data_IF_325846456225
#
_entry.id   IF_325846456225
#
_cell.length_a   1.000
_cell.length_b   1.000
_cell.length_c   1.000
_cell.angle_alpha   90.00
_cell.angle_beta   90.00
_cell.angle_gamma   90.00
#
_symmetry.space_group_name_H-M   'P 1'
#
loop_
_entity.id
_entity.type
_entity.pdbx_description
1 polymer ?
#
# COMPACT_ATOMS: atom_id res chain seq x y z
N UNK A 1 19.08 -7.24 -6.71
CA UNK A 1 19.09 -6.94 -5.27
C UNK A 1 19.91 -6.23 -4.81
N UNK A 2 19.63 -4.81 -4.92
CA UNK A 2 20.63 -3.69 -3.84
C UNK A 2 21.02 -4.40 -2.29
N UNK A 3 22.01 -4.05 -2.30
CA UNK A 3 23.29 -4.48 -0.88
C UNK A 3 22.73 -3.24 -0.32
N UNK A 4 22.75 -3.45 1.77
CA UNK A 4 22.36 -2.68 2.43
C UNK A 4 23.45 -1.11 2.12
N UNK A 5 24.57 -1.48 1.37
CA UNK A 5 25.99 -0.32 1.51
C UNK A 5 25.22 0.46 0.04
N UNK A 6 24.34 -0.25 -0.91
CA UNK A 6 23.61 0.45 -1.74
C UNK A 6 23.14 1.47 -1.66
N UNK A 7 21.81 0.92 -0.87
CA UNK A 7 20.71 2.00 -0.24
C UNK A 7 20.69 3.13 0.68
N UNK A 8 22.55 2.56 1.47
CA UNK A 8 22.92 3.74 2.48
C UNK A 8 23.51 4.64 1.47
N UNK A 9 24.10 4.69 0.49
CA UNK A 9 24.08 5.29 -0.87
C UNK A 9 23.20 6.24 -1.06
N UNK A 10 22.03 5.56 -1.56
CA UNK A 10 21.10 6.72 -2.27
C UNK A 10 20.47 7.45 -1.19
N UNK A 11 20.16 6.87 0.14
CA UNK A 11 19.80 7.69 1.17
C UNK A 11 20.35 8.74 1.35
N UNK A 12 21.80 8.04 1.60
CA UNK A 12 22.92 10.15 1.85
C UNK A 12 22.82 10.91 0.71
N UNK A 13 22.71 10.34 -0.46
CA UNK A 13 22.77 11.06 -1.72
C UNK A 13 21.37 11.63 -2.45
N UNK A 14 20.51 11.27 -2.19
CA UNK A 14 19.24 11.53 -2.45
C UNK A 14 18.62 13.27 -2.19
N UNK A 15 18.01 14.02 -2.83
CA UNK A 15 17.89 15.34 -2.82
C UNK A 15 16.54 15.05 -2.79
N UNK A 16 15.46 15.59 -2.08
CA UNK A 16 13.87 15.45 -1.95
C UNK A 16 14.11 16.51 -2.59
N UNK A 17 12.82 16.70 -3.37
CA UNK A 17 12.29 17.80 -4.31
C UNK A 17 10.96 18.54 -3.33
N UNK A 18 10.83 17.84 -2.16
CA UNK A 18 9.57 18.31 -1.10
C UNK A 18 8.17 18.27 -1.48
N UNK A 19 8.34 17.28 -2.80
CA UNK A 19 6.90 16.53 -3.17
C UNK A 19 7.31 14.92 -2.84
N UNK A 20 6.20 14.60 -2.02
CA UNK A 20 6.51 13.41 -1.42
C UNK A 20 6.19 12.25 -1.97
N UNK A 21 5.25 12.49 -3.13
CA UNK A 21 4.43 11.17 -4.49
C UNK A 21 6.03 11.12 -5.11
N UNK A 22 6.78 12.24 -5.71
CA UNK A 22 7.73 11.96 -6.23
C UNK A 22 9.00 11.05 -5.90
N UNK A 23 9.17 11.78 -4.28
CA UNK A 23 10.43 10.91 -3.19
C UNK A 23 9.65 9.41 -3.00
N UNK A 24 8.95 9.50 -2.97
CA UNK A 24 8.20 7.58 -2.79
C UNK A 24 8.19 6.94 -4.24
N UNK A 25 8.16 7.12 -5.56
CA UNK A 25 8.46 7.20 -6.95
C UNK A 25 10.09 6.55 -6.89
N UNK A 26 10.77 7.62 -6.84
CA UNK A 26 12.15 7.57 -6.86
C UNK A 26 12.53 6.69 -6.14
N UNK A 27 11.93 6.17 -4.63
CA UNK A 27 12.45 4.90 -3.89
C UNK A 27 11.52 4.08 -4.26
N UNK A 28 10.63 4.05 -4.97
CA UNK A 28 10.35 2.55 -5.30
C UNK A 28 10.85 1.97 -6.74
N UNK A 29 10.92 3.15 -8.00
CA UNK A 29 12.34 3.00 -8.73
C UNK A 29 13.35 2.13 -8.32
N UNK A 30 14.20 3.08 -7.49
CA UNK A 30 15.59 2.49 -6.90
C UNK A 30 15.70 1.40 -6.38
N UNK A 31 14.49 1.03 -5.33
CA UNK A 31 14.28 -0.20 -4.96
C UNK A 31 14.15 -1.77 -5.61
N UNK A 32 13.43 -1.43 -6.75
CA UNK A 32 12.88 -2.72 -7.07
C UNK A 32 13.82 -2.31 -8.65
N UNK A 33 14.39 -1.91 -8.50
CA UNK A 33 15.22 -2.01 -10.42
C UNK A 33 15.95 -3.83 -10.20
N UNK A 34 15.48 -4.14 -11.56
CA UNK A 34 15.64 -5.16 -12.20
C UNK A 34 15.12 -6.38 -11.90
N UNK A 35 13.98 -5.73 -10.69
CA UNK A 35 13.18 -7.17 -9.88
C UNK A 35 11.78 -7.26 -10.86
N UNK A 36 11.11 -8.83 -11.24
CA UNK A 36 10.06 -8.42 -12.04
C UNK A 36 9.43 -9.09 -11.29
N UNK A 37 7.82 -8.31 -11.88
CA UNK A 37 6.56 -8.68 -11.50
C UNK A 37 5.65 -9.84 -12.26
N UNK A 38 4.55 -10.53 -11.61
CA UNK A 38 4.18 -12.06 -11.54
C UNK A 38 4.10 -12.45 -13.10
N UNK A 39 4.05 -11.14 -14.01
CA UNK A 39 3.78 -11.23 -15.65
C UNK A 39 5.01 -11.15 -16.60
N UNK A 40 6.02 -10.72 -15.96
CA UNK A 40 7.32 -10.65 -16.50
C UNK A 40 7.73 -9.75 -16.69
N UNK A 41 7.03 -8.46 -16.40
CA UNK A 41 7.31 -7.07 -16.35
C UNK A 41 8.15 -6.23 -15.78
N UNK A 42 8.86 -5.36 -14.98
CA UNK A 42 9.36 -4.49 -14.15
C UNK A 42 8.41 -4.64 -13.11
N UNK A 43 8.76 -5.11 -11.80
CA UNK A 43 8.26 -4.81 -10.42
C UNK A 43 7.59 -3.38 -10.52
N UNK A 44 8.57 -2.24 -10.82
CA UNK A 44 7.92 -0.71 -10.61
C UNK A 44 6.66 -0.38 -11.80
N UNK A 45 6.72 -1.55 -12.31
CA UNK A 45 5.21 -0.94 -13.70
C UNK A 45 4.14 -1.84 -13.40
N UNK A 46 4.60 -2.69 -12.04
CA UNK A 46 3.22 -3.21 -11.48
C UNK A 46 2.79 -2.17 -10.40
N UNK A 47 4.40 -1.28 -9.51
CA UNK A 47 3.55 -0.39 -8.55
C UNK A 47 3.12 0.95 -9.35
N UNK A 48 3.03 1.39 -10.77
CA UNK A 48 2.77 2.26 -11.45
C UNK A 48 1.17 2.24 -11.55
N UNK A 49 0.81 0.78 -11.80
CA UNK A 49 -0.38 0.77 -12.07
C UNK A 49 -1.27 0.51 -10.79
N UNK A 50 -0.66 0.12 -9.94
CA UNK A 50 -1.55 0.28 -8.48
C UNK A 50 -1.41 1.52 -8.12
N UNK A 51 -0.60 2.12 -8.41
CA UNK A 51 -1.09 3.85 -8.20
C UNK A 51 -2.01 4.51 -8.96
N UNK A 52 -2.00 3.96 -9.95
CA UNK A 52 -2.95 4.35 -11.00
C UNK A 52 -4.66 4.06 -11.04
N UNK A 53 -4.42 3.35 -10.25
CA UNK A 53 -5.74 2.46 -9.60
C UNK A 53 -6.51 3.40 -8.28
N UNK A 54 -5.34 4.15 -7.79
CA UNK A 54 -5.68 4.87 -6.85
C UNK A 54 -5.94 5.93 -7.09
N UNK A 55 -5.25 6.86 -8.28
CA UNK A 55 -5.48 7.86 -8.75
C UNK A 55 -7.12 8.27 -9.18
N UNK A 56 -7.27 7.06 -10.32
CA UNK A 56 -8.77 6.82 -10.89
C UNK A 56 -9.96 6.55 -9.44
N UNK A 57 -8.97 6.24 -8.34
CA UNK A 57 -10.27 6.68 -7.54
C UNK A 57 -10.55 8.03 -6.41
N UNK A 58 -9.71 8.85 -7.29
CA UNK A 58 -9.49 10.11 -6.39
C UNK A 58 -9.14 10.32 -4.97
N UNK A 59 -7.92 9.18 -4.53
CA UNK A 59 -7.32 9.12 -3.24
C UNK A 59 -5.87 10.24 -2.89
N UNK A 60 -6.51 10.71 -2.11
CA UNK A 60 -5.14 11.71 -1.41
C UNK A 60 -4.12 11.36 -1.62
N UNK A 61 -2.90 12.57 -1.47
CA UNK A 61 -1.71 12.24 -2.14
C UNK A 61 -0.68 11.52 -0.66
N UNK A 62 -1.35 11.14 0.27
CA UNK A 62 -0.51 10.19 1.13
C UNK A 62 -0.82 8.93 1.02
N UNK A 63 -2.04 8.42 0.37
CA UNK A 63 -2.23 7.07 -0.21
C UNK A 63 -1.81 7.00 -1.46
N UNK A 64 -1.90 8.11 -2.37
CA UNK A 64 -0.93 7.55 -3.00
C UNK A 64 1.08 6.96 -3.22
N UNK A 65 1.05 7.99 -2.37
CA UNK A 65 2.27 7.97 -1.63
C UNK A 65 3.03 6.33 -1.05
N UNK A 66 1.79 5.91 -0.30
CA UNK A 66 1.81 4.82 0.24
C UNK A 66 1.52 3.72 -0.79
N UNK A 67 0.94 4.06 -2.13
CA UNK A 67 0.79 3.19 -3.17
C UNK A 67 2.04 2.89 -3.57
N UNK A 68 3.13 3.80 -3.66
CA UNK A 68 4.56 3.90 -4.68
C UNK A 68 5.42 2.92 -3.67
N UNK A 69 5.06 3.16 -1.81
CA UNK A 69 5.73 2.37 -0.56
C UNK A 69 5.59 1.21 -0.62
N UNK A 70 4.64 0.33 -1.32
CA UNK A 70 3.78 -0.83 -0.60
C UNK A 70 4.23 -1.90 -0.51
N UNK A 71 5.46 -2.21 -1.33
CA UNK A 71 6.08 -3.37 -1.44
C UNK A 71 8.10 -3.21 -1.00
N UNK A 72 7.98 -1.66 -0.51
CA UNK A 72 9.41 -1.42 -0.50
C UNK A 72 10.42 -2.26 0.69
N UNK A 73 9.57 -2.47 2.21
CA UNK A 73 10.01 -3.15 3.16
C UNK A 73 10.04 -4.75 2.60
N UNK A 74 8.91 -5.42 2.22
CA UNK A 74 9.23 -6.73 1.82
C UNK A 74 10.73 -7.15 0.57
N UNK A 75 10.53 -6.08 -0.29
CA UNK A 75 11.50 -7.11 -1.55
C UNK A 75 12.20 -5.77 -1.67
N UNK A 76 12.00 -4.84 -1.03
CA UNK A 76 13.22 -3.09 -1.46
C UNK A 76 14.73 -3.00 -0.63
N UNK A 77 14.29 -3.87 0.16
CA UNK A 77 15.26 -3.75 1.39
C UNK A 77 15.93 -2.64 1.92
N UNK A 78 14.81 -2.04 1.96
CA UNK A 78 14.77 -0.45 2.97
C UNK A 78 14.02 -1.01 4.31
N UNK A 79 14.20 -0.17 5.20
CA UNK A 79 13.54 -0.19 7.00
C UNK A 79 12.90 0.54 6.76
N UNK A 80 12.24 0.53 8.06
CA UNK A 80 10.94 1.44 8.65
C UNK A 80 11.89 2.81 9.14
N UNK A 81 12.77 2.72 9.72
CA UNK A 81 13.97 3.91 9.78
C UNK A 81 14.19 4.60 8.67
N UNK A 82 14.27 4.03 7.47
CA UNK A 82 14.87 4.33 6.41
C UNK A 82 13.74 5.50 5.68
N UNK A 83 12.57 4.83 5.98
CA UNK A 83 10.95 5.51 5.60
C UNK A 83 11.35 6.41 6.12
N UNK A 84 11.35 6.72 7.35
CA UNK A 84 10.68 7.83 8.58
C UNK A 84 11.77 9.12 8.62
N UNK A 85 12.70 8.50 7.77
CA UNK A 85 13.19 10.20 7.66
C UNK A 85 12.75 11.25 6.59
N UNK A 86 12.52 10.19 5.78
CA UNK A 86 11.71 11.04 4.20
C UNK A 86 10.20 11.24 4.32
N UNK A 87 9.21 10.19 5.46
CA UNK A 87 7.86 10.43 5.18
C UNK A 87 7.56 10.79 6.58
N UNK A 88 5.96 11.31 6.46
CA UNK A 88 5.75 11.39 7.95
C UNK A 88 5.11 10.35 8.37
N UNK A 89 4.86 10.09 9.89
CA UNK A 89 3.96 8.79 10.86
C UNK A 89 3.05 8.07 10.13
N UNK A 90 1.82 8.65 9.52
CA UNK A 90 0.53 8.15 8.91
C UNK A 90 1.06 7.38 7.48
N UNK A 91 2.06 8.00 6.92
CA UNK A 91 2.67 7.18 5.73
C UNK A 91 3.40 6.03 5.48
N UNK A 92 4.44 6.22 7.12
CA UNK A 92 5.54 5.23 7.02
C UNK A 92 4.65 3.74 7.89
N UNK A 93 3.99 4.49 8.84
CA UNK A 93 3.01 3.34 9.76
C UNK A 93 1.86 2.53 8.68
N UNK A 94 1.64 3.22 7.48
CA UNK A 94 0.67 2.53 6.74
C UNK A 94 1.36 1.20 5.69
N UNK A 95 2.72 1.76 5.63
CA UNK A 95 3.78 1.21 4.95
C UNK A 95 3.63 -0.42 5.87
N UNK A 96 4.09 -0.13 6.72
CA UNK A 96 4.28 -1.16 7.58
C UNK A 96 3.45 -2.23 7.97
N UNK A 97 2.15 -1.35 7.87
CA UNK A 97 0.98 -2.78 8.03
C UNK A 97 0.71 -3.26 6.76
N UNK A 98 1.43 -2.87 5.42
CA UNK A 98 1.30 -3.77 4.03
C UNK A 98 2.90 -4.43 4.38
N UNK A 99 3.61 -4.38 4.91
CA UNK A 99 4.67 -5.32 5.06
C UNK A 99 4.54 -6.83 5.97
N UNK A 100 4.74 -7.73 4.84
CA UNK A 100 4.21 -9.30 5.35
C UNK A 100 5.54 -9.83 6.33
N UNK A 101 5.09 -9.68 7.47
CA UNK A 101 5.88 -10.79 8.69
C UNK A 101 6.00 -12.03 8.13
N UNK A 102 7.27 -12.29 7.89
CA UNK A 102 7.86 -14.09 7.01
C UNK A 102 7.67 -15.24 8.08
N UNK A 103 6.78 -14.67 9.12
CA UNK A 103 6.83 -15.36 10.67
C UNK A 103 5.34 -15.54 10.77
N UNK A 104 4.37 -14.40 10.20
CA UNK A 104 3.34 -14.78 10.58
C UNK A 104 2.44 -15.43 9.62
N UNK A 105 1.06 -15.76 9.96
CA UNK A 105 -0.19 -16.51 9.32
C UNK A 105 -0.46 -15.44 8.36
N UNK A 106 -1.39 -15.92 6.91
CA UNK A 106 -2.19 -15.05 6.66
C UNK A 106 -3.23 -14.26 6.94
N UNK A 107 -3.66 -15.01 8.35
CA UNK A 107 -4.80 -14.70 9.00
C UNK A 107 -4.52 -13.33 9.82
N UNK A 108 -3.27 -13.46 10.33
CA UNK A 108 -2.42 -12.12 10.99
C UNK A 108 -1.83 -10.92 10.16
N UNK A 109 -1.51 -11.26 9.27
CA UNK A 109 -1.32 -10.27 8.30
C UNK A 109 -2.59 -9.52 7.21
N UNK A 110 -3.66 -10.35 7.17
CA UNK A 110 -4.73 -9.80 7.22
C UNK A 110 -5.24 -8.75 8.12
N UNK A 111 -5.31 -9.69 9.28
CA UNK A 111 -5.99 -8.33 10.51
C UNK A 111 -4.69 -7.15 11.05
N UNK A 112 -3.78 -7.51 10.91
CA UNK A 112 -2.70 -6.37 10.54
C UNK A 112 -2.92 -4.70 9.36
N UNK A 113 -3.15 -5.31 8.52
CA UNK A 113 -3.76 -4.33 7.43
C UNK A 113 -5.02 -3.98 7.89
N UNK A 114 -6.04 -4.64 8.32
CA UNK A 114 -7.19 -4.11 8.84
C UNK A 114 -7.21 -2.86 10.32
N UNK A 115 -5.77 -2.63 10.73
CA UNK A 115 -5.91 -1.76 11.46
C UNK A 115 -5.75 -0.52 10.56
N UNK A 116 -5.07 0.09 9.91
CA UNK A 116 -5.26 0.50 9.04
C UNK A 116 -5.58 0.91 7.65
N UNK A 117 -6.70 1.89 7.38
CA UNK A 117 -7.82 2.19 6.60
C UNK A 117 -6.71 2.66 5.46
N UNK A 118 -5.58 3.73 5.64
CA UNK A 118 -4.88 3.24 4.11
C UNK A 118 -4.34 2.23 3.62
N UNK A 119 -3.78 1.21 4.87
CA UNK A 119 -3.10 -0.01 4.29
C UNK A 119 -3.83 -0.45 3.69
N UNK A 120 -5.30 -0.71 3.76
CA UNK A 120 -6.49 -1.64 3.34
C UNK A 120 -6.74 -1.34 1.58
N UNK A 121 -7.02 0.56 1.77
CA UNK A 121 -7.31 1.06 0.48
C UNK A 121 -6.20 0.50 -0.91
N UNK A 122 -4.95 0.88 0.08
CA UNK A 122 -3.84 0.41 -1.27
C UNK A 122 -3.58 -1.01 -1.38
N UNK A 123 -3.98 -2.11 -0.41
CA UNK A 123 -3.81 -3.40 -0.64
C UNK A 123 -4.84 -4.06 -1.66
N UNK A 124 -6.43 -3.43 -1.60
CA UNK A 124 -7.49 -3.30 -2.60
C UNK A 124 -6.88 -3.19 -3.78
N UNK A 125 -6.17 -2.25 -3.91
CA UNK A 125 -5.55 -1.70 -5.36
C UNK A 125 -4.54 -3.11 -6.10
N UNK A 126 -3.41 -3.45 -5.26
CA UNK A 126 -2.65 -4.16 -4.95
C UNK A 126 -3.45 -5.86 -5.88
N UNK A 127 -4.26 -6.20 -4.93
CA UNK A 127 -4.94 -7.74 -5.32
C UNK A 127 -5.52 -7.42 -6.46
N UNK A 128 -6.18 -5.86 -6.99
CA UNK A 128 -6.71 -5.95 -8.48
C UNK A 128 -6.17 -5.73 -9.55
N UNK A 129 -4.45 -4.99 -9.38
CA UNK A 129 -3.90 -5.48 -10.35
C UNK A 129 -3.56 -6.25 -10.64
N UNK A 130 -2.87 -7.41 -9.28
CA UNK A 130 -2.34 -8.91 -9.49
C UNK A 130 -3.88 -9.60 -9.95
N UNK A 131 -5.12 -9.51 -9.84
CA UNK A 131 -6.24 -9.93 -9.99
C UNK A 131 -6.06 -9.93 -11.41
N UNK A 132 -5.81 -8.76 -12.68
CA UNK A 132 -6.35 -7.73 -13.75
C UNK A 132 -5.16 -8.91 -14.44
N UNK A 133 -3.93 -8.70 -14.22
CA UNK A 133 -2.52 -9.70 -14.52
C UNK A 133 -3.13 -11.12 -14.89
N UNK A 134 -4.21 -12.15 -14.38
CA UNK A 134 -4.09 -13.43 -14.85
C UNK A 134 -5.73 -13.53 -15.23
N UNK A 135 -6.77 -12.53 -15.60
CA UNK A 135 -7.58 -12.46 -16.51
C UNK A 135 -7.53 -12.85 -17.78
N UNK A 136 -7.53 -14.18 -17.99
CA UNK A 136 -7.48 -14.60 -19.51
C UNK A 136 -9.26 -15.36 -19.35
N UNK A 137 -9.55 -15.07 -21.33
CA UNK A 137 -10.69 -16.33 -21.18
C UNK A 137 -10.63 -17.74 -21.07
N UNK A 138 -9.04 -18.33 -20.54
CA UNK A 138 -8.88 -19.43 -20.49
C UNK A 138 -8.31 -20.04 -19.50
N UNK A 139 -8.76 -19.75 -18.24
CA UNK A 139 -7.80 -19.46 -17.18
C UNK A 139 -7.56 -21.37 -16.63
N UNK A 140 -5.97 -21.36 -16.34
CA UNK A 140 -5.89 -22.79 -15.45
C UNK A 140 -6.24 -22.92 -14.04
N UNK A 141 -6.28 -24.01 -14.33
CA UNK A 141 -6.96 -24.20 -12.54
C UNK A 141 -6.70 -23.04 -11.51
N UNK A 142 -5.07 -23.18 -11.54
CA UNK A 142 -4.62 -22.45 -10.76
C UNK A 142 -4.66 -21.26 -11.00
N UNK A 143 -4.74 -20.47 -12.17
CA UNK A 143 -4.88 -19.07 -12.10
C UNK A 143 -6.68 -18.76 -11.40
N UNK A 144 -7.57 -20.00 -11.84
CA UNK A 144 -8.98 -19.91 -12.14
C UNK A 144 -8.87 -19.45 -10.28
N UNK A 145 -7.94 -20.77 -9.03
CA UNK A 145 -8.14 -20.19 -7.68
C UNK A 145 -7.32 -19.34 -7.48
N UNK A 146 -6.67 -18.70 -8.17
CA UNK A 146 -5.77 -17.30 -7.33
C UNK A 146 -6.97 -16.13 -7.72
N UNK A 147 -7.86 -15.92 -9.07
CA UNK A 147 -8.41 -15.46 -8.67
C UNK A 147 -9.92 -15.42 -7.78
N UNK A 148 -10.20 -16.73 -7.26
CA UNK A 148 -11.48 -16.56 -6.48
C UNK A 148 -10.26 -16.37 -4.87
N UNK A 149 -9.63 -16.35 -4.93
CA UNK A 149 -8.40 -16.18 -3.41
C UNK A 149 -8.54 -14.15 -3.41
N UNK A 150 -7.98 -13.81 -4.45
CA UNK A 150 -8.10 -12.34 -5.11
C UNK A 150 -9.54 -11.90 -4.63
N UNK A 151 -10.60 -12.17 -5.09
CA UNK A 151 -11.74 -11.99 -4.78
C UNK A 151 -12.27 -11.93 -3.57
N UNK A 152 -12.36 -12.91 -2.60
CA UNK A 152 -12.30 -13.19 -1.15
C UNK A 152 -11.31 -12.27 -0.26
N UNK A 153 -10.40 -11.59 -0.33
CA UNK A 153 -9.38 -11.08 0.11
C UNK A 153 -9.70 -9.67 -0.30
N UNK A 154 -10.29 -9.13 -1.41
CA UNK A 154 -10.58 -7.58 -1.71
C UNK A 154 -12.29 -7.80 -1.12
N UNK A 155 -12.89 -8.50 -0.93
CA UNK A 155 -14.04 -8.99 -0.30
C UNK A 155 -14.26 -8.60 1.24
N UNK A 156 -12.98 -9.13 1.76
CA UNK A 156 -12.76 -9.02 3.39
C UNK A 156 -12.16 -7.31 3.83
N UNK A 157 -11.31 -7.09 2.73
CA UNK A 157 -10.87 -5.93 3.27
C UNK A 157 -12.02 -4.84 2.67
N UNK A 158 -12.88 -4.73 1.74
CA UNK A 158 -13.94 -3.92 1.42
C UNK A 158 -14.77 -3.63 3.01
N UNK A 159 -15.12 -5.10 2.59
CA UNK A 159 -15.95 -5.52 4.35
C UNK A 159 -15.34 -4.82 5.57
N UNK A 160 -14.18 -4.79 5.81
CA UNK A 160 -13.30 -3.77 7.02
C UNK A 160 -13.24 -2.41 7.16
N UNK A 161 -13.62 -1.47 5.65
CA UNK A 161 -13.77 -0.68 5.42
C UNK A 161 -14.67 0.33 6.78
N UNK A 162 -15.85 -0.32 6.20
CA UNK A 162 -17.41 0.00 6.76
C UNK A 162 -16.57 0.94 8.60
N UNK A 163 -15.46 -0.02 9.10
CA UNK A 163 -15.51 0.06 10.55
C UNK A 163 -14.82 1.50 10.70
N UNK A 164 -14.44 1.72 9.69
CA UNK A 164 -13.46 3.52 9.52
C UNK A 164 -15.14 4.33 9.23
N UNK A 165 -16.21 3.95 8.39
CA UNK A 165 -17.13 5.20 8.48
C UNK A 165 -17.95 5.79 9.65
N UNK A 166 -17.73 4.41 10.84
CA UNK A 166 -18.66 4.60 11.93
C UNK A 166 -17.98 5.72 12.63
N UNK A 167 -17.03 5.65 12.75
CA UNK A 167 -15.86 6.61 13.58
C UNK A 167 -16.33 8.07 12.87
N UNK A 168 -16.88 8.75 12.30
CA UNK A 168 -17.40 9.76 11.91
C UNK A 168 -18.20 10.42 11.68
N UNK A 169 -19.31 9.49 11.71
CA UNK A 169 -20.67 9.96 12.40
C UNK A 169 -21.00 10.11 13.62
N UNK A 170 -20.15 9.40 14.46
CA UNK A 170 -20.24 9.80 16.18
C UNK A 170 -19.86 11.19 16.50
N UNK A 171 -18.47 11.93 15.91
CA UNK A 171 -17.88 12.94 16.18
C UNK A 171 -18.88 14.56 15.91
N UNK A 172 -20.17 14.01 14.63
CA UNK A 172 -21.03 15.06 14.25
C UNK A 172 -21.99 15.63 15.18
N UNK A 173 -22.28 14.53 16.31
CA UNK A 173 -23.40 14.73 17.14
C UNK A 173 -22.52 15.28 18.46
N UNK A 174 -21.73 15.01 18.91
CA UNK A 174 -20.77 16.07 20.42
C UNK A 174 -20.86 17.72 20.11
N UNK A 175 -20.42 18.07 18.97
CA UNK A 175 -20.67 19.41 18.43
C UNK A 175 -22.02 20.34 18.42
N UNK A 176 -23.49 19.49 18.68
CA UNK A 176 -24.50 20.47 18.71
C UNK A 176 -25.31 20.68 19.89
N UNK A 177 -24.32 20.31 21.37
CA UNK A 177 -24.77 20.42 22.89
C UNK A 177 -24.19 21.33 23.52
N UNK A 178 -23.57 21.92 22.65
CA UNK A 178 -23.15 23.49 23.92
C UNK A 178 -23.35 24.92 22.56
N UNK A 179 -24.71 25.20 22.44
CA UNK A 179 -25.13 26.46 22.58
C UNK A 179 -26.63 26.72 22.85
N UNK A 180 -26.75 27.19 24.36
CA UNK A 180 -28.28 27.27 24.48
C UNK A 180 -28.03 27.25 26.30
N UNK A 181 -27.71 28.44 27.31
CA UNK A 181 -27.62 28.75 28.18
C UNK A 181 -27.34 29.93 28.21
N UNK A 182 -27.73 31.02 28.13
CA UNK A 182 -28.00 32.28 29.00
C UNK A 182 -28.54 33.56 27.92
#
# INVERSE_FOLDING_TARGET
MYTRTDINKFLRTYKSTGDMKRTASDFAEFAHTGQKDKAGNTLFSHIQRVVDILKGDQRDDSIITIGYLHDILDNGGFTQGDLSMFFPENVWEAVVHLSHNKTSCREEYFAQIMESRPAILVKIADLSDNRAIIMNDHPTDKEYWKRVKYNREIDTLTSGLAKFSDCFSSEKDASSFCEESD
#
